data_IF_768666339535
#
_entry.id   IF_768666339535
#
_cell.length_a   1.000
_cell.length_b   1.000
_cell.length_c   1.000
_cell.angle_alpha   90.00
_cell.angle_beta   90.00
_cell.angle_gamma   90.00
#
_symmetry.space_group_name_H-M   'P 1'
#
loop_
_entity.id
_entity.type
_entity.pdbx_description
1 polymer ?
#
# COMPACT_ATOMS: atom_id res chain seq x y z
N UNK A 1 -7.79 12.45 -14.24
CA UNK A 1 -6.59 13.20 -14.00
C UNK A 1 -7.06 14.15 -12.74
N UNK A 2 -6.81 14.11 -11.06
CA UNK A 2 -6.65 14.88 -10.20
C UNK A 2 -5.88 16.22 -10.51
N UNK A 3 -6.60 17.73 -10.52
CA UNK A 3 -5.93 18.81 -10.16
C UNK A 3 -4.72 18.77 -9.31
N UNK A 4 -3.81 19.29 -9.84
CA UNK A 4 -2.34 19.30 -9.25
C UNK A 4 -2.43 20.61 -8.68
N UNK A 5 -2.16 20.46 -6.93
CA UNK A 5 -2.08 21.47 -6.14
C UNK A 5 -3.49 21.68 -5.34
N UNK A 6 -4.10 21.31 -6.01
CA UNK A 6 -5.88 21.54 -5.04
C UNK A 6 -6.18 20.03 -4.26
N UNK A 7 -6.78 20.40 -3.13
CA UNK A 7 -7.18 20.13 -1.72
C UNK A 7 -8.12 19.07 -2.44
N UNK A 8 -7.79 17.76 -2.20
CA UNK A 8 -9.51 16.30 -2.55
C UNK A 8 -9.70 16.08 -1.00
N UNK A 9 -11.44 15.66 -1.27
CA UNK A 9 -11.92 14.94 -0.20
C UNK A 9 -11.97 13.19 -0.62
N UNK A 10 -11.75 12.52 0.18
CA UNK A 10 -12.01 11.15 -0.52
C UNK A 10 -13.55 10.85 -0.53
N UNK A 11 -14.34 11.18 -1.93
CA UNK A 11 -15.63 11.24 -2.19
C UNK A 11 -16.89 10.19 -1.46
N UNK A 12 -16.08 8.36 -1.53
CA UNK A 12 -16.78 7.16 -0.91
C UNK A 12 -16.45 7.73 0.39
N UNK A 13 -15.84 7.71 1.36
CA UNK A 13 -15.48 7.58 2.44
C UNK A 13 -16.35 7.34 3.34
N UNK A 14 -17.20 8.46 3.29
CA UNK A 14 -18.69 8.54 3.82
C UNK A 14 -19.35 7.45 4.16
N UNK A 15 -19.48 7.15 2.73
CA UNK A 15 -20.56 6.09 1.89
C UNK A 15 -20.29 4.98 2.99
N UNK A 16 -18.55 4.48 2.63
CA UNK A 16 -18.46 3.32 2.92
C UNK A 16 -18.06 2.94 4.43
N UNK A 17 -17.86 4.68 5.48
CA UNK A 17 -17.81 4.29 6.89
C UNK A 17 -19.68 3.74 7.11
N UNK A 18 -20.46 4.12 6.51
CA UNK A 18 -21.80 4.22 7.00
C UNK A 18 -22.19 3.10 6.80
N UNK A 19 -21.97 2.03 5.75
CA UNK A 19 -22.04 0.89 5.21
C UNK A 19 -20.91 -0.21 6.24
N UNK A 20 -19.91 0.13 6.65
CA UNK A 20 -19.82 -0.42 7.61
C UNK A 20 -20.33 -0.60 8.68
N UNK A 21 -20.69 0.69 9.16
CA UNK A 21 -21.77 1.04 11.01
C UNK A 21 -23.12 0.22 10.28
N UNK A 22 -23.53 0.08 9.04
CA UNK A 22 -25.03 -0.57 9.14
C UNK A 22 -24.90 -2.28 9.05
N UNK A 23 -23.30 -2.30 8.39
CA UNK A 23 -23.19 -4.34 8.43
C UNK A 23 -22.58 -4.60 10.04
N UNK A 24 -22.16 -3.55 10.73
CA UNK A 24 -21.87 -3.77 12.36
C UNK A 24 -23.28 -4.07 13.50
N UNK A 25 -24.10 -2.36 13.09
CA UNK A 25 -25.51 -2.73 13.73
C UNK A 25 -26.53 -3.71 13.32
N UNK A 26 -26.07 -4.03 12.15
CA UNK A 26 -27.01 -5.34 11.92
C UNK A 26 -26.51 -7.18 12.21
N UNK A 27 -25.30 -6.57 12.69
CA UNK A 27 -24.23 -8.09 13.03
C UNK A 27 -24.94 -8.18 14.57
N UNK A 28 -25.17 -7.07 15.11
CA UNK A 28 -24.94 -6.66 16.82
C UNK A 28 -26.40 -7.46 17.23
N UNK A 29 -27.49 -6.56 16.31
CA UNK A 29 -28.98 -7.03 16.25
C UNK A 29 -29.28 -8.30 16.38
N UNK A 30 -29.04 -8.63 15.01
CA UNK A 30 -28.83 -10.55 15.16
C UNK A 30 -28.25 -11.21 15.77
N UNK A 31 -26.87 -11.10 16.27
CA UNK A 31 -26.27 -11.99 17.83
C UNK A 31 -27.11 -11.60 18.82
N UNK A 32 -28.01 -10.20 19.25
CA UNK A 32 -28.59 -9.76 20.56
C UNK A 32 -30.31 -10.38 20.23
N UNK A 33 -30.74 -11.04 19.31
CA UNK A 33 -32.02 -11.52 19.00
C UNK A 33 -31.88 -12.71 18.73
N UNK A 34 -30.72 -13.51 18.53
CA UNK A 34 -30.48 -14.49 18.85
C UNK A 34 -30.34 -15.26 19.88
N UNK A 35 -29.04 -14.53 21.09
CA UNK A 35 -28.88 -14.77 22.34
C UNK A 35 -30.34 -14.35 23.10
N UNK A 36 -31.41 -13.54 23.18
CA UNK A 36 -32.60 -13.10 23.59
C UNK A 36 -33.56 -14.58 23.10
N UNK A 37 -33.58 -15.04 21.52
CA UNK A 37 -34.59 -16.06 21.63
C UNK A 37 -33.57 -17.58 22.00
N UNK A 38 -32.71 -17.51 22.53
CA UNK A 38 -32.52 -18.90 23.43
C UNK A 38 -32.64 -18.93 24.98
N UNK A 39 -33.43 -17.62 25.00
CA UNK A 39 -33.31 -17.22 26.50
C UNK A 39 -31.51 -17.13 27.78
N UNK A 40 -30.92 -16.67 26.55
CA UNK A 40 -29.47 -15.73 27.53
C UNK A 40 -29.86 -14.58 28.85
N UNK A 41 -30.57 -14.40 28.76
CA UNK A 41 -31.53 -13.02 29.64
C UNK A 41 -32.68 -13.02 30.05
N UNK A 42 -32.68 -14.35 30.20
CA UNK A 42 -34.54 -14.73 30.91
C UNK A 42 -34.26 -14.85 33.15
N UNK A 43 -32.73 -15.17 32.74
CA UNK A 43 -32.51 -14.70 34.48
C UNK A 43 -31.86 -13.98 34.74
N UNK A 44 -31.20 -12.88 33.49
CA UNK A 44 -30.13 -11.65 34.01
C UNK A 44 -31.32 -10.56 34.78
N UNK A 45 -30.83 -9.89 35.58
CA UNK A 45 -31.72 -8.81 36.22
C UNK A 45 -31.80 -7.33 34.62
N UNK A 46 -33.34 -6.86 34.79
CA UNK A 46 -33.32 -5.80 33.75
C UNK A 46 -32.49 -4.63 33.16
N UNK A 47 -31.71 -4.12 34.15
CA UNK A 47 -30.43 -3.37 34.16
C UNK A 47 -29.24 -4.05 32.94
N UNK A 48 -29.42 -4.92 32.91
CA UNK A 48 -28.26 -5.83 32.11
C UNK A 48 -29.00 -6.11 30.96
N UNK A 49 -30.24 -6.55 30.81
CA UNK A 49 -30.98 -6.43 29.18
C UNK A 49 -30.92 -4.81 28.89
N UNK A 50 -31.16 -3.89 29.63
CA UNK A 50 -30.91 -2.68 29.21
C UNK A 50 -29.41 -2.15 28.44
N UNK A 51 -28.41 -2.64 29.16
CA UNK A 51 -27.54 -2.48 29.16
C UNK A 51 -26.93 -3.02 27.68
N UNK A 52 -27.70 -4.17 27.35
CA UNK A 52 -27.13 -4.81 26.15
C UNK A 52 -27.88 -4.19 24.70
N UNK A 53 -28.93 -3.04 24.75
CA UNK A 53 -29.53 -2.89 24.27
C UNK A 53 -28.84 -1.35 24.00
N UNK A 54 -29.17 -0.41 25.23
CA UNK A 54 -28.36 0.72 24.76
C UNK A 54 -26.30 0.97 24.54
N UNK A 55 -25.79 0.09 25.18
CA UNK A 55 -24.74 0.24 24.06
C UNK A 55 -24.55 0.24 23.21
N UNK A 56 -25.27 -0.50 22.14
CA UNK A 56 -24.78 -0.55 20.97
C UNK A 56 -25.98 0.59 20.14
N UNK A 57 -26.77 1.00 20.56
CA UNK A 57 -27.80 2.40 20.47
C UNK A 57 -26.51 3.69 20.61
N UNK A 58 -25.85 3.95 21.47
CA UNK A 58 -25.05 4.96 22.18
C UNK A 58 -24.07 4.80 20.90
N UNK A 59 -22.93 3.83 20.52
CA UNK A 59 -22.03 3.75 19.68
C UNK A 59 -22.78 3.90 18.05
N UNK A 60 -23.96 3.26 17.88
CA UNK A 60 -24.34 3.95 16.82
C UNK A 60 -24.71 5.21 16.52
N UNK A 61 -25.44 6.23 17.45
CA UNK A 61 -25.76 7.57 17.49
C UNK A 61 -24.21 8.12 17.53
N UNK A 62 -23.16 7.58 18.10
CA UNK A 62 -21.62 8.20 18.30
C UNK A 62 -21.04 8.17 16.72
N UNK A 63 -20.85 7.19 16.38
CA UNK A 63 -20.87 6.62 15.27
C UNK A 63 -21.63 7.37 13.98
N UNK A 64 -22.76 7.35 13.96
CA UNK A 64 -23.48 8.66 12.94
C UNK A 64 -22.98 9.69 12.76
N UNK A 65 -23.01 10.45 13.97
CA UNK A 65 -22.67 11.85 14.34
C UNK A 65 -20.85 11.86 14.17
N UNK A 66 -19.69 10.65 14.27
CA UNK A 66 -18.32 10.52 13.86
C UNK A 66 -17.80 10.62 12.70
N UNK A 67 -18.88 9.86 11.94
CA UNK A 67 -18.45 9.36 10.28
C UNK A 67 -18.27 10.99 9.49
N UNK A 68 -19.70 12.03 9.37
CA UNK A 68 -19.48 12.94 9.03
C UNK A 68 -18.04 14.28 9.21
N UNK A 69 -18.37 13.97 10.65
CA UNK A 69 -17.28 14.96 11.23
C UNK A 69 -15.75 14.60 10.42
N UNK A 70 -15.21 13.50 11.02
CA UNK A 70 -13.94 12.47 10.34
C UNK A 70 -13.97 12.36 8.84
N UNK A 71 -15.03 13.21 8.05
CA UNK A 71 -14.88 13.01 6.48
C UNK A 71 -14.76 14.38 6.11
N UNK A 72 -15.06 15.18 7.21
CA UNK A 72 -14.85 16.80 6.81
C UNK A 72 -13.21 17.39 7.05
N UNK A 73 -12.78 16.36 8.35
CA UNK A 73 -11.06 16.83 8.16
C UNK A 73 -9.95 16.01 7.52
N UNK A 74 -10.78 15.03 6.68
CA UNK A 74 -9.54 14.20 5.73
C UNK A 74 -9.73 14.62 4.23
N UNK A 75 -8.54 15.65 4.01
CA UNK A 75 -7.97 16.06 2.71
C UNK A 75 -6.43 15.24 2.42
N UNK A 76 -6.62 15.10 1.34
CA UNK A 76 -5.19 15.13 0.12
C UNK A 76 -4.81 15.93 -0.64
N UNK A 77 -3.50 15.99 -1.04
CA UNK A 77 -3.06 16.62 -2.10
C UNK A 77 -1.74 16.92 -2.83
N UNK A 78 -1.98 16.47 -4.11
CA UNK A 78 -0.81 16.01 -4.56
C UNK A 78 -0.02 17.19 -5.08
N UNK A 79 1.31 17.51 -4.63
CA UNK A 79 2.25 18.76 -5.13
C UNK A 79 3.14 18.61 -6.24
N UNK A 80 3.52 18.90 -6.88
CA UNK A 80 4.70 18.53 -7.81
C UNK A 80 5.99 18.04 -7.06
N UNK A 81 6.13 18.30 -5.60
CA UNK A 81 7.39 17.87 -4.93
C UNK A 81 6.97 16.62 -3.78
N UNK A 82 5.35 16.35 -3.77
CA UNK A 82 4.80 16.11 -2.59
C UNK A 82 3.61 15.34 -2.37
N UNK A 83 3.54 14.69 -1.59
CA UNK A 83 2.11 14.24 -0.92
C UNK A 83 1.40 14.98 0.65
N UNK A 84 0.75 15.62 0.53
CA UNK A 84 0.14 15.91 1.82
C UNK A 84 -0.97 15.41 1.95
N UNK A 85 -1.16 15.46 3.37
CA UNK A 85 -2.57 14.65 3.49
C UNK A 85 -2.68 15.26 5.03
N UNK A 86 -3.66 15.80 5.42
CA UNK A 86 -4.67 15.65 6.53
C UNK A 86 -5.81 15.45 7.03
N UNK A 87 -5.87 15.09 8.39
CA UNK A 87 -7.06 14.37 8.67
C UNK A 87 -7.20 14.56 10.42
N UNK A 88 -8.04 14.41 11.10
CA UNK A 88 -8.16 14.43 12.60
C UNK A 88 -9.40 15.41 13.08
N UNK A 89 -10.30 14.98 13.93
CA UNK A 89 -11.51 15.54 14.61
C UNK A 89 -11.21 16.54 15.39
N UNK A 90 -10.58 15.61 16.18
CA UNK A 90 -10.01 16.06 17.69
C UNK A 90 -8.19 16.64 17.75
N UNK A 91 -7.59 15.84 17.14
CA UNK A 91 -6.58 15.77 16.53
C UNK A 91 -5.90 16.35 15.44
N UNK A 92 -5.59 17.29 14.69
CA UNK A 92 -4.95 17.28 13.37
C UNK A 92 -3.87 17.17 13.12
N UNK A 93 -3.66 15.51 12.46
CA UNK A 93 -2.65 15.45 11.86
C UNK A 93 -2.62 15.67 10.47
N UNK A 94 -1.05 16.19 10.05
CA UNK A 94 -0.44 16.81 8.91
C UNK A 94 0.49 16.03 8.56
N UNK A 95 0.79 15.32 7.56
CA UNK A 95 1.83 14.54 7.15
C UNK A 95 1.87 14.83 5.58
N UNK A 96 3.51 14.71 5.01
CA UNK A 96 3.91 15.12 4.11
C UNK A 96 4.95 14.12 3.77
N UNK A 97 4.92 13.46 2.19
CA UNK A 97 6.09 12.65 1.90
C UNK A 97 5.82 12.92 0.68
N UNK A 98 7.40 12.99 0.51
CA UNK A 98 8.09 13.83 -0.77
C UNK A 98 8.28 11.80 -1.73
N UNK A 99 8.02 12.34 -2.70
CA UNK A 99 8.24 11.43 -3.55
C UNK A 99 9.22 10.59 -4.36
N UNK A 100 10.53 11.26 -4.16
CA UNK A 100 11.68 10.62 -3.60
C UNK A 100 11.89 9.58 -2.68
N UNK A 101 11.03 9.34 -2.11
CA UNK A 101 10.71 8.55 -0.15
C UNK A 101 10.37 7.49 -0.67
N UNK A 102 9.10 7.55 -1.88
CA UNK A 102 8.28 6.78 -1.62
C UNK A 102 8.71 5.51 -2.85
N UNK A 103 8.91 4.09 -2.26
CA UNK A 103 9.57 2.82 -2.50
C UNK A 103 8.75 2.34 -3.33
N UNK A 104 7.06 1.96 -2.94
CA UNK A 104 5.84 1.14 -3.18
C UNK A 104 4.52 1.91 -3.38
N UNK A 105 3.84 1.82 -4.67
CA UNK A 105 2.79 2.27 -4.48
C UNK A 105 1.77 1.10 -5.03
N UNK A 106 0.81 1.00 -4.32
CA UNK A 106 -0.11 -0.31 -4.34
C UNK A 106 -1.73 0.15 -4.35
N UNK A 107 -2.46 -0.02 -5.19
CA UNK A 107 -4.11 0.28 -5.23
C UNK A 107 -5.07 -0.99 -4.66
N UNK A 108 -5.88 -1.03 -3.98
CA UNK A 108 -6.76 -2.19 -3.55
C UNK A 108 -7.87 -1.36 -3.46
N UNK A 109 -8.59 -2.66 -3.85
CA UNK A 109 -10.58 -2.62 -3.26
C UNK A 109 -10.54 -3.48 -2.60
N UNK A 110 -11.32 -3.18 -1.50
CA UNK A 110 -12.18 -4.69 -0.79
C UNK A 110 -13.04 -4.76 -1.45
N UNK A 111 -13.97 -5.96 -0.74
CA UNK A 111 -15.35 -7.21 -0.82
C UNK A 111 -16.67 -5.36 -0.42
N UNK A 112 -15.93 -4.84 0.98
CA UNK A 112 -17.23 -3.33 0.88
C UNK A 112 -16.92 -2.51 0.16
N UNK A 113 -15.27 -2.11 -0.49
CA UNK A 113 -15.46 -0.69 -1.33
C UNK A 113 -15.59 -1.25 -2.56
N UNK A 114 -15.98 -2.59 -3.42
CA UNK A 114 -16.24 -2.60 -4.78
C UNK A 114 -18.16 -2.42 -4.42
N UNK A 115 -18.70 -2.64 -3.54
CA UNK A 115 -20.24 -2.31 -3.62
C UNK A 115 -20.60 -0.65 -3.43
N UNK A 116 -19.53 -0.08 -3.42
CA UNK A 116 -19.92 1.85 -3.21
C UNK A 116 -18.96 1.89 -4.42
N UNK A 117 -18.40 1.51 -5.24
CA UNK A 117 -17.13 1.80 -6.12
C UNK A 117 -16.81 2.95 -5.67
N UNK A 118 -15.60 2.42 -4.98
CA UNK A 118 -14.51 2.91 -4.27
C UNK A 118 -13.01 1.86 -3.75
N UNK A 119 -12.42 2.81 -3.76
CA UNK A 119 -10.54 1.95 -3.69
C UNK A 119 -10.15 2.79 -2.55
N UNK A 120 -8.45 2.30 -2.30
CA UNK A 120 -7.64 3.15 -2.22
C UNK A 120 -6.42 2.47 -2.41
N UNK A 121 -5.39 4.12 -2.19
CA UNK A 121 -3.93 4.19 -2.49
C UNK A 121 -2.89 4.02 -1.33
N UNK A 122 -2.21 2.60 -1.03
CA UNK A 122 -1.70 2.80 -0.32
C UNK A 122 0.50 3.29 -0.55
N UNK A 123 0.74 3.97 -0.27
CA UNK A 123 2.04 4.61 -0.17
C UNK A 123 3.41 4.22 0.89
N UNK A 124 4.35 3.35 0.33
CA UNK A 124 5.32 3.17 1.28
C UNK A 124 6.72 3.76 0.93
N UNK A 125 7.72 4.21 2.32
CA UNK A 125 8.39 4.74 2.15
C UNK A 125 9.71 3.98 2.52
N UNK A 126 10.44 3.98 2.50
CA UNK A 126 12.23 3.11 2.63
C UNK A 126 12.30 3.46 4.11
N UNK A 127 11.84 4.63 5.58
CA UNK A 127 11.84 4.92 6.20
C UNK A 127 10.73 3.88 7.04
N UNK A 128 9.48 3.35 6.72
CA UNK A 128 8.59 2.68 7.09
C UNK A 128 8.56 1.25 7.14
N UNK A 129 9.72 0.93 6.46
CA UNK A 129 9.45 -0.50 6.37
C UNK A 129 9.57 -2.08 6.99
N UNK A 130 9.59 -1.66 8.49
CA UNK A 130 9.35 -1.90 9.61
C UNK A 130 7.93 -2.27 10.28
N UNK A 131 7.28 -1.66 9.79
CA UNK A 131 5.70 -1.46 10.39
C UNK A 131 5.07 -1.85 9.37
N UNK A 132 3.95 -2.52 9.77
CA UNK A 132 2.79 -3.44 9.08
C UNK A 132 1.61 -2.36 8.39
N UNK A 133 2.26 -2.21 7.44
CA UNK A 133 1.24 -1.14 6.52
C UNK A 133 1.80 0.09 5.51
N UNK A 134 1.25 0.70 4.94
CA UNK A 134 1.70 2.01 4.48
C UNK A 134 1.68 3.42 5.29
N UNK A 135 2.71 4.02 4.52
CA UNK A 135 3.12 4.96 5.35
C UNK A 135 1.93 6.16 5.44
N UNK A 136 1.13 6.43 4.29
CA UNK A 136 -0.03 6.97 3.74
C UNK A 136 -1.02 6.13 3.07
N UNK A 137 -2.28 5.89 3.70
CA UNK A 137 -3.46 5.24 2.57
C UNK A 137 -4.53 6.21 2.20
N UNK A 138 -4.67 6.84 1.30
CA UNK A 138 -5.88 7.61 0.50
C UNK A 138 -6.70 6.64 0.54
N UNK A 139 -7.76 6.86 1.08
CA UNK A 139 -8.75 5.52 1.44
C UNK A 139 -10.48 6.23 0.60
N UNK A 140 -11.25 5.91 -0.15
CA UNK A 140 -12.74 5.89 -0.59
C UNK A 140 -12.58 6.64 -1.68
N UNK A 141 -11.65 6.85 -2.37
CA UNK A 141 -11.87 7.64 -3.58
C UNK A 141 -12.28 6.17 -4.89
N UNK A 142 -13.28 7.03 -5.79
CA UNK A 142 -13.24 6.17 -7.04
C UNK A 142 -12.29 6.14 -8.28
N UNK A 143 -11.14 7.30 -8.30
CA UNK A 143 -10.39 7.26 -8.87
C UNK A 143 -9.13 6.60 -8.87
N UNK A 144 -9.58 5.14 -8.14
CA UNK A 144 -7.84 4.76 -7.10
C UNK A 144 -6.31 4.71 -8.29
N UNK A 145 -7.04 4.23 -9.21
CA UNK A 145 -6.22 3.71 -10.20
C UNK A 145 -5.42 4.73 -10.96
N UNK A 146 -6.54 5.74 -11.45
CA UNK A 146 -5.44 6.87 -11.52
C UNK A 146 -5.02 7.56 -10.75
N UNK A 147 -5.39 7.68 -9.31
CA UNK A 147 -4.46 8.64 -8.66
C UNK A 147 -3.23 7.60 -8.49
N UNK A 148 -2.93 6.45 -8.66
CA UNK A 148 -1.89 5.38 -8.31
C UNK A 148 -0.74 6.05 -9.36
N UNK A 149 -1.55 6.27 -10.29
CA UNK A 149 -0.60 5.91 -11.97
C UNK A 149 0.06 7.72 -11.92
N UNK A 150 -0.91 8.71 -11.76
CA UNK A 150 -0.43 9.46 -11.64
C UNK A 150 0.85 9.97 -10.49
N UNK A 151 1.09 9.13 -9.30
CA UNK A 151 1.91 9.09 -8.00
C UNK A 151 3.04 8.41 -8.79
N UNK A 152 3.00 7.11 -9.22
CA UNK A 152 3.80 6.72 -9.99
C UNK A 152 4.50 7.66 -11.03
N UNK A 153 3.89 8.28 -11.72
CA UNK A 153 4.59 9.56 -12.92
C UNK A 153 5.77 9.94 -12.42
N UNK A 154 5.30 11.12 -11.05
CA UNK A 154 5.42 11.83 -10.19
C UNK A 154 7.06 11.29 -9.56
N UNK A 155 7.27 9.92 -8.85
CA UNK A 155 7.74 9.04 -8.54
C UNK A 155 8.59 8.80 -9.25
N UNK A 156 8.53 8.27 -10.80
CA UNK A 156 9.45 7.97 -11.80
C UNK A 156 10.60 9.36 -12.53
N UNK A 157 9.47 10.45 -12.18
CA UNK A 157 10.40 11.77 -12.45
C UNK A 157 11.44 12.31 -11.62
N UNK A 158 11.25 11.55 -10.74
CA UNK A 158 11.73 12.51 -9.32
C UNK A 158 13.11 11.38 -8.59
N UNK A 159 13.05 10.14 -9.17
CA UNK A 159 14.43 8.84 -9.16
C UNK A 159 15.38 9.66 -10.26
N UNK A 160 16.57 10.03 -9.47
CA UNK A 160 17.77 10.29 -10.01
C UNK A 160 18.15 9.58 -11.24
N UNK A 161 18.55 9.78 -12.57
CA UNK A 161 18.33 9.15 -13.22
C UNK A 161 19.74 7.81 -13.42
N UNK A 162 20.39 7.73 -12.18
CA UNK A 162 21.48 6.86 -11.96
C UNK A 162 20.99 5.39 -11.82
N UNK A 163 19.78 5.43 -11.95
CA UNK A 163 18.78 3.48 -12.36
C UNK A 163 18.34 3.19 -13.20
N UNK A 164 18.68 4.17 -14.81
CA UNK A 164 18.90 3.92 -16.11
C UNK A 164 20.35 2.91 -16.79
N UNK A 165 21.33 3.18 -15.81
CA UNK A 165 22.62 2.82 -16.06
C UNK A 165 23.26 0.91 -16.09
N UNK A 166 21.85 0.71 -15.62
CA UNK A 166 22.25 -1.01 -14.89
C UNK A 166 21.62 -1.65 -16.24
N UNK A 167 21.27 -1.49 -16.82
CA UNK A 167 20.82 -2.30 -18.31
C UNK A 167 21.95 -2.33 -19.22
N UNK A 168 22.67 -1.16 -19.15
CA UNK A 168 24.15 -0.99 -20.39
C UNK A 168 25.14 -1.66 -19.42
N UNK A 169 24.80 -1.59 -17.98
CA UNK A 169 26.52 -2.48 -17.11
C UNK A 169 26.34 -3.45 -17.53
N UNK A 170 25.00 -4.35 -17.31
CA UNK A 170 24.66 -5.90 -18.10
C UNK A 170 24.85 -6.44 -19.50
N UNK A 171 25.01 -5.61 -19.99
CA UNK A 171 25.91 -6.09 -21.46
C UNK A 171 27.46 -6.14 -21.68
N UNK A 172 27.54 -4.81 -21.07
CA UNK A 172 29.38 -4.62 -20.49
C UNK A 172 29.70 -6.07 -19.82
N UNK A 173 29.12 -5.99 -19.06
CA UNK A 173 29.58 -7.17 -18.02
C UNK A 173 29.42 -8.72 -18.82
N UNK A 174 28.85 -8.61 -19.48
CA UNK A 174 28.42 -9.66 -20.51
C UNK A 174 29.25 -9.61 -21.55
N UNK A 175 29.65 -8.46 -22.30
CA UNK A 175 30.72 -8.40 -23.21
C UNK A 175 32.00 -9.13 -22.45
N UNK A 176 32.31 -8.48 -21.26
CA UNK A 176 33.54 -9.25 -20.29
C UNK A 176 33.79 -10.40 -20.33
N UNK A 177 32.42 -10.63 -19.71
CA UNK A 177 32.40 -12.38 -19.30
C UNK A 177 32.92 -13.67 -20.78
N UNK A 178 32.23 -13.04 -21.99
CA UNK A 178 32.32 -13.52 -23.17
C UNK A 178 33.95 -13.27 -23.94
N UNK A 179 34.81 -12.50 -23.71
CA UNK A 179 35.96 -12.13 -23.52
C UNK A 179 36.97 -12.41 -23.05
N UNK A 180 36.49 -12.76 -21.96
CA UNK A 180 37.63 -13.47 -20.59
C UNK A 180 37.43 -15.33 -21.06
N UNK A 181 36.35 -15.69 -21.77
CA UNK A 181 36.26 -16.92 -22.30
C UNK A 181 37.01 -17.10 -23.09
N UNK A 182 36.70 -16.43 -24.51
CA UNK A 182 37.31 -16.43 -25.74
C UNK A 182 39.08 -15.93 -25.07
N UNK A 183 39.26 -15.73 -24.00
CA UNK A 183 40.76 -15.96 -23.83
C UNK A 183 41.89 -17.02 -23.32
N UNK A 184 40.74 -17.49 -22.33
CA UNK A 184 40.93 -18.63 -21.46
C UNK A 184 40.74 -19.98 -22.35
N UNK A 185 40.20 -20.02 -23.57
CA UNK A 185 40.67 -20.74 -24.45
C UNK A 185 41.56 -21.03 -25.11
N UNK A 186 42.42 -19.48 -25.28
CA UNK A 186 43.41 -19.61 -26.22
C UNK A 186 44.78 -20.00 -25.15
N UNK A 187 44.98 -19.64 -24.13
CA UNK A 187 45.52 -20.25 -23.21
C UNK A 187 45.46 -21.68 -22.62
N UNK A 188 44.72 -22.05 -22.62
CA UNK A 188 44.58 -23.97 -22.74
C UNK A 188 44.83 -24.22 -23.94
N UNK A 189 44.73 -24.06 -25.05
CA UNK A 189 45.20 -24.48 -26.13
C UNK A 189 46.98 -24.02 -26.24
N UNK A 190 47.34 -23.56 -25.83
CA UNK A 190 48.85 -23.32 -25.50
C UNK A 190 49.40 -23.96 -24.54
N UNK A 191 48.92 -24.35 -23.78
CA UNK A 191 49.67 -24.99 -22.51
C UNK A 191 48.93 -26.62 -23.01
N UNK A 192 48.17 -26.50 -23.81
CA UNK A 192 48.10 -28.41 -24.09
C UNK A 192 49.13 -28.85 -25.57
N UNK A 193 49.40 -27.42 -25.80
CA UNK A 193 51.02 -27.55 -27.18
C UNK A 193 52.05 -27.82 -26.15
N UNK A 194 52.11 -26.66 -24.98
CA UNK A 194 53.32 -27.29 -24.39
C UNK A 194 53.83 -28.70 -24.04
N UNK A 195 52.44 -29.36 -23.44
CA UNK A 195 52.34 -30.33 -22.66
C UNK A 195 52.62 -31.67 -23.76
N UNK A 196 52.35 -31.44 -24.79
CA UNK A 196 52.22 -32.23 -25.60
C UNK A 196 53.96 -32.33 -26.47
N UNK A 197 54.53 -31.47 -26.62
CA UNK A 197 56.08 -30.98 -26.90
C UNK A 197 56.61 -31.96 -25.36
N UNK A 198 56.35 -31.29 -24.40
CA UNK A 198 57.13 -32.18 -22.81
C UNK A 198 56.62 -33.57 -22.50
N UNK A 199 55.60 -34.29 -23.45
CA UNK A 199 55.49 -35.80 -23.45
C UNK A 199 55.90 -36.36 -24.65
N UNK A 200 56.43 -35.36 -25.65
CA UNK A 200 57.28 -36.38 -26.87
C UNK A 200 58.61 -36.09 -26.80
N UNK A 201 59.61 -35.26 -25.47
CA UNK A 201 61.01 -35.10 -25.47
C UNK A 201 61.35 -36.03 -24.51
N UNK A 202 60.49 -36.52 -23.37
CA UNK A 202 60.66 -37.88 -22.30
C UNK A 202 60.15 -39.00 -22.59
N UNK A 203 59.87 -39.40 -23.59
CA UNK A 203 59.65 -40.72 -24.18
C UNK A 203 59.93 -41.82 -25.16
N UNK A 204 61.90 -41.19 -25.42
CA UNK A 204 62.35 -42.28 -26.16
C UNK A 204 63.41 -42.49 -25.43
#
# INVERSE_FOLDING_TARGET
MRPENEWFKPEKLRVYYFLYEAIGVGILVAVGGFLASVGAFSDAPLWVSGLVIAVPLAVFVFLTWWIPAFYRTAAYRLTDDEIEYRRGVFFQQKTTVPYNRITNVNAAQGPIQRLVDAGSVGIHTAGYAGQTGAELTITGVSDYEEIKDQVLTKVRRRRPAATEGDDETLDDERAAVDRSSTLGGEELSELRRIRVLLEGEFGG
#
